data_IF_820283688758
#
_entry.id   IF_820283688758
#
_cell.length_a   1.000
_cell.length_b   1.000
_cell.length_c   1.000
_cell.angle_alpha   90.00
_cell.angle_beta   90.00
_cell.angle_gamma   90.00
#
_symmetry.space_group_name_H-M   'P 1'
#
loop_
_entity.id
_entity.type
_entity.pdbx_description
1 polymer ?
#
# COMPACT_ATOMS: atom_id res chain seq x y z
N UNK A 1 5.04 -11.22 30.44
CA UNK A 1 4.66 -9.94 30.22
C UNK A 1 3.32 -9.32 29.53
N UNK A 2 2.37 -9.20 30.18
CA UNK A 2 1.41 -8.17 29.30
C UNK A 2 1.85 -7.23 28.52
N UNK A 3 1.53 -7.15 27.22
CA UNK A 3 1.69 -5.79 26.43
C UNK A 3 1.19 -4.97 26.84
N UNK A 4 1.29 -3.95 26.93
CA UNK A 4 0.26 -2.55 27.39
C UNK A 4 -0.16 -2.04 26.00
N UNK A 5 -0.34 -2.23 24.85
CA UNK A 5 -1.08 -2.24 23.58
C UNK A 5 -1.39 -3.28 22.80
N UNK A 6 -2.48 -3.50 22.34
CA UNK A 6 -2.96 -3.68 21.05
C UNK A 6 -2.16 -3.52 19.78
N UNK A 7 -1.34 -4.51 19.52
CA UNK A 7 -0.37 -4.15 18.05
C UNK A 7 -1.34 -5.02 17.08
N UNK A 8 -2.57 -5.54 17.03
CA UNK A 8 -3.41 -6.57 16.34
C UNK A 8 -3.69 -5.64 15.00
N UNK A 9 -4.45 -4.63 15.40
CA UNK A 9 -5.13 -3.79 14.69
C UNK A 9 -4.51 -2.96 13.90
N UNK A 10 -3.08 -2.06 14.19
CA UNK A 10 -2.17 -1.37 13.61
C UNK A 10 -1.66 -2.30 12.63
N UNK A 11 -0.79 -3.13 12.85
CA UNK A 11 -0.15 -4.23 12.22
C UNK A 11 -0.66 -5.06 11.14
N UNK A 12 -2.16 -5.55 11.61
CA UNK A 12 -2.70 -5.79 10.08
C UNK A 12 -3.19 -5.05 9.12
N UNK A 13 -3.22 -3.70 9.51
CA UNK A 13 -3.79 -2.40 8.82
C UNK A 13 -2.07 -2.22 7.95
N UNK A 14 -0.71 -2.35 8.80
CA UNK A 14 0.42 -1.57 7.76
C UNK A 14 0.69 -3.19 6.65
N UNK A 15 0.56 -4.39 7.16
CA UNK A 15 0.28 -5.30 6.77
C UNK A 15 -0.23 -5.21 5.24
N UNK A 16 -1.82 -4.96 5.33
CA UNK A 16 -2.38 -4.77 4.10
C UNK A 16 -2.24 -3.95 3.26
N UNK A 17 -1.89 -2.79 3.75
CA UNK A 17 -1.33 -1.19 3.09
C UNK A 17 0.25 -1.68 1.92
N UNK A 18 1.03 -2.34 2.81
CA UNK A 18 2.12 -2.55 2.78
C UNK A 18 2.27 -3.85 1.46
N UNK A 19 1.57 -4.59 1.56
CA UNK A 19 1.82 -5.89 1.14
C UNK A 19 2.71 -6.77 1.88
N UNK A 20 3.13 -6.71 3.49
CA UNK A 20 4.29 -7.44 3.46
C UNK A 20 4.05 -8.96 3.39
N UNK A 21 5.26 -9.86 2.59
CA UNK A 21 5.47 -10.90 2.25
C UNK A 21 5.60 -11.56 3.77
N UNK A 22 5.67 -10.78 4.90
CA UNK A 22 6.37 -11.79 6.08
C UNK A 22 6.22 -11.16 7.38
N UNK A 23 6.06 -11.83 7.93
CA UNK A 23 5.16 -10.95 9.77
C UNK A 23 6.47 -9.77 9.97
N UNK A 24 5.69 -8.52 10.63
CA UNK A 24 6.71 -7.73 11.27
C UNK A 24 7.35 -8.19 12.45
N UNK A 25 8.61 -8.40 12.88
CA UNK A 25 9.05 -8.94 13.64
C UNK A 25 9.26 -8.11 15.17
N UNK A 26 8.91 -8.63 16.52
CA UNK A 26 8.77 -7.84 17.36
C UNK A 26 10.25 -8.20 17.83
N UNK A 27 10.88 -7.03 18.62
CA UNK A 27 12.37 -7.27 18.80
C UNK A 27 12.95 -6.84 20.46
N UNK A 28 13.31 -7.80 21.10
CA UNK A 28 13.55 -6.92 22.41
C UNK A 28 14.42 -7.77 23.57
N UNK A 29 15.34 -7.09 24.11
CA UNK A 29 16.49 -7.52 24.67
C UNK A 29 15.89 -7.55 26.50
N UNK A 30 16.71 -8.23 26.94
CA UNK A 30 16.30 -9.02 28.36
C UNK A 30 17.38 -8.80 29.35
N UNK A 31 17.34 -7.98 30.42
CA UNK A 31 18.29 -7.88 31.20
C UNK A 31 18.72 -9.05 31.76
N UNK A 32 17.54 -9.97 32.13
CA UNK A 32 17.99 -11.31 33.09
C UNK A 32 17.42 -12.56 31.89
N UNK A 33 18.09 -13.03 31.82
CA UNK A 33 17.96 -14.46 30.50
C UNK A 33 16.66 -15.23 31.44
N UNK A 34 16.90 -15.12 32.35
CA UNK A 34 15.40 -15.62 33.56
C UNK A 34 13.89 -15.67 32.83
N UNK A 35 13.91 -14.23 32.23
CA UNK A 35 12.73 -13.57 31.69
C UNK A 35 12.53 -14.49 30.64
N UNK A 36 13.32 -15.07 29.93
CA UNK A 36 12.93 -15.92 28.54
C UNK A 36 11.93 -16.68 28.75
N UNK A 37 11.86 -17.43 29.90
CA UNK A 37 10.63 -18.64 30.48
C UNK A 37 9.45 -17.70 30.68
N UNK A 38 8.74 -16.69 30.53
CA UNK A 38 7.89 -15.72 31.29
C UNK A 38 7.68 -15.44 30.19
N UNK A 39 8.07 -15.88 28.43
CA UNK A 39 7.11 -15.11 27.56
C UNK A 39 6.27 -16.28 26.92
N UNK A 40 4.79 -16.04 26.80
CA UNK A 40 4.12 -17.57 26.62
C UNK A 40 4.65 -17.81 24.69
N UNK A 41 4.28 -19.16 24.73
CA UNK A 41 4.91 -19.86 23.63
C UNK A 41 6.17 -20.21 23.22
N UNK A 42 7.26 -19.48 23.89
CA UNK A 42 8.41 -19.28 24.07
C UNK A 42 8.82 -20.62 23.23
N UNK A 43 9.57 -20.18 21.97
CA UNK A 43 10.77 -21.81 21.47
C UNK A 43 12.19 -21.35 21.99
N UNK A 44 13.27 -22.08 22.06
CA UNK A 44 14.55 -21.85 21.89
C UNK A 44 14.63 -23.27 20.74
N UNK A 45 15.75 -23.01 20.24
CA UNK A 45 16.43 -23.98 19.19
C UNK A 45 17.07 -25.42 20.06
N UNK A 46 17.19 -26.45 19.34
CA UNK A 46 17.67 -27.75 20.32
C UNK A 46 19.18 -27.52 19.51
N UNK A 47 19.78 -26.97 18.74
CA UNK A 47 20.91 -26.32 18.33
C UNK A 47 21.44 -25.15 18.25
N UNK A 48 22.68 -24.86 18.08
CA UNK A 48 23.30 -23.36 18.08
C UNK A 48 22.40 -22.66 16.55
N UNK A 49 21.93 -21.23 16.73
CA UNK A 49 21.53 -20.77 15.69
C UNK A 49 22.76 -19.38 15.45
N UNK A 50 22.10 -18.54 14.18
CA UNK A 50 22.54 -17.61 13.62
C UNK A 50 21.64 -16.68 14.27
N UNK A 51 21.41 -15.23 14.87
CA UNK A 51 20.61 -14.12 14.79
C UNK A 51 19.49 -14.67 13.75
N UNK A 52 19.90 -14.63 12.13
CA UNK A 52 19.37 -14.67 11.15
C UNK A 52 18.10 -15.74 11.28
N UNK A 53 18.53 -16.96 11.51
CA UNK A 53 17.96 -17.94 11.47
C UNK A 53 16.71 -17.67 12.39
N UNK A 54 16.78 -16.82 13.67
CA UNK A 54 15.70 -16.70 15.06
C UNK A 54 14.75 -15.52 14.36
N UNK A 55 15.20 -14.64 13.43
CA UNK A 55 14.33 -14.24 12.79
C UNK A 55 13.35 -14.29 11.92
N UNK A 56 14.21 -15.49 11.18
CA UNK A 56 13.00 -16.17 10.07
C UNK A 56 12.32 -16.97 10.33
N UNK A 57 12.53 -17.57 11.67
CA UNK A 57 11.81 -18.68 12.31
C UNK A 57 10.52 -17.34 12.52
N UNK A 58 10.52 -16.28 13.31
CA UNK A 58 9.76 -15.07 13.50
C UNK A 58 8.88 -15.01 12.46
N UNK A 59 9.65 -14.63 11.57
CA UNK A 59 8.56 -13.67 10.58
C UNK A 59 8.16 -14.29 8.59
N UNK A 60 8.77 -16.02 9.12
CA UNK A 60 8.22 -17.11 8.20
C UNK A 60 7.72 -17.78 8.27
N UNK A 61 7.72 -18.64 10.21
CA UNK A 61 7.12 -19.71 10.31
C UNK A 61 5.66 -19.51 11.59
N UNK A 62 6.16 -17.96 12.11
CA UNK A 62 5.38 -17.62 12.99
C UNK A 62 6.00 -17.73 14.73
N UNK A 63 6.70 -18.08 14.92
CA UNK A 63 7.13 -18.44 16.11
C UNK A 63 7.87 -17.45 16.32
N UNK A 64 7.68 -17.32 17.92
CA UNK A 64 8.02 -17.26 19.30
C UNK A 64 9.18 -17.64 19.88
N UNK A 65 10.53 -16.77 20.13
CA UNK A 65 11.85 -17.33 20.18
C UNK A 65 12.78 -16.75 20.53
N UNK A 66 13.33 -17.04 21.45
CA UNK A 66 14.27 -16.61 22.54
C UNK A 66 15.56 -17.15 22.47
N UNK A 67 16.45 -16.09 22.75
CA UNK A 67 17.86 -16.59 23.01
C UNK A 67 18.93 -16.03 23.82
N UNK A 68 19.85 -16.85 24.81
CA UNK A 68 20.67 -16.31 25.55
C UNK A 68 22.28 -16.42 24.46
N UNK A 69 23.43 -16.03 25.54
CA UNK A 69 24.60 -16.28 24.86
C UNK A 69 24.80 -17.78 24.35
N UNK A 70 24.46 -18.77 24.92
CA UNK A 70 24.48 -20.14 24.95
C UNK A 70 24.17 -20.81 23.21
N UNK A 71 23.19 -20.19 22.86
CA UNK A 71 22.33 -20.00 21.60
C UNK A 71 22.67 -20.06 20.79
N UNK A 72 23.84 -19.38 20.54
CA UNK A 72 24.41 -18.56 19.35
C UNK A 72 25.49 -19.69 18.89
N UNK A 73 25.66 -19.85 17.41
CA UNK A 73 26.53 -20.77 16.68
C UNK A 73 27.94 -20.02 17.45
N UNK A 74 27.78 -18.93 17.13
CA UNK A 74 29.52 -17.65 16.86
C UNK A 74 29.15 -16.88 17.70
N UNK A 75 30.50 -16.46 18.40
CA UNK A 75 30.01 -15.19 19.11
C UNK A 75 29.87 -13.62 18.66
N UNK A 76 30.08 -13.57 17.24
CA UNK A 76 29.76 -12.55 16.16
C UNK A 76 28.13 -11.81 16.87
N UNK A 77 27.11 -12.53 16.40
CA UNK A 77 25.84 -12.02 16.32
C UNK A 77 25.34 -11.84 17.92
N UNK A 78 26.08 -12.33 19.08
CA UNK A 78 25.53 -11.96 20.13
C UNK A 78 26.72 -10.40 20.60
N UNK A 79 27.36 -10.36 20.20
CA UNK A 79 28.43 -9.51 20.20
C UNK A 79 27.96 -7.87 19.78
N UNK A 80 27.07 -7.79 18.45
CA UNK A 80 26.50 -6.91 18.15
C UNK A 80 25.44 -6.35 18.62
N UNK A 81 24.51 -7.63 19.46
CA UNK A 81 23.27 -7.25 20.25
C UNK A 81 23.62 -7.12 21.69
N UNK A 82 25.32 -6.79 22.53
CA UNK A 82 25.59 -6.48 23.58
C UNK A 82 25.87 -7.46 24.47
N UNK A 83 24.96 -8.30 24.45
CA UNK A 83 25.50 -10.00 25.02
C UNK A 83 26.85 -10.51 25.68
N UNK A 84 27.76 -10.35 24.59
CA UNK A 84 29.24 -10.83 25.09
C UNK A 84 29.95 -9.53 24.34
N UNK A 85 31.41 -9.02 24.96
CA UNK A 85 32.51 -8.48 24.22
C UNK A 85 32.56 -9.43 22.84
N UNK A 86 33.48 -9.16 22.13
CA UNK A 86 34.37 -9.59 20.55
C UNK A 86 35.49 -10.38 21.18
N UNK A 87 35.08 -11.33 20.02
CA UNK A 87 36.73 -12.13 20.54
C UNK A 87 38.21 -11.70 20.07
N UNK A 88 39.37 -12.22 20.74
CA UNK A 88 40.71 -11.11 20.72
C UNK A 88 40.76 -11.59 18.97
N UNK A 89 40.61 -12.42 18.40
CA UNK A 89 41.07 -12.85 16.73
C UNK A 89 40.21 -12.17 15.71
N UNK A 90 39.07 -11.80 16.27
CA UNK A 90 37.80 -10.29 15.60
C UNK A 90 38.40 -9.22 15.89
N UNK A 91 38.91 -8.74 16.86
CA UNK A 91 39.20 -7.56 17.17
C UNK A 91 41.14 -7.48 16.45
N UNK A 92 41.40 -8.37 16.32
CA UNK A 92 42.51 -7.53 15.90
C UNK A 92 42.66 -7.92 14.02
N UNK A 93 41.64 -8.01 13.98
CA UNK A 93 41.30 -8.15 12.02
C UNK A 93 41.77 -9.38 11.39
N UNK A 94 42.05 -10.82 12.25
CA UNK A 94 41.92 -12.13 11.67
C UNK A 94 40.74 -12.49 10.84
N UNK A 95 39.76 -12.31 11.55
CA UNK A 95 38.61 -13.20 11.00
C UNK A 95 37.78 -12.43 9.50
N UNK A 96 38.35 -10.92 10.04
CA UNK A 96 37.82 -10.29 8.61
C UNK A 96 38.83 -10.29 7.41
N UNK A 97 39.93 -10.36 7.89
CA UNK A 97 40.96 -10.89 6.39
C UNK A 97 40.81 -12.04 6.00
N UNK A 98 40.36 -13.34 6.76
CA UNK A 98 40.51 -14.60 5.87
C UNK A 98 38.84 -14.49 4.96
N UNK A 99 37.95 -13.52 5.15
CA UNK A 99 36.81 -13.59 4.15
C UNK A 99 36.33 -12.27 3.74
N UNK A 100 36.52 -11.14 4.02
CA UNK A 100 36.33 -10.45 3.74
C UNK A 100 37.37 -9.03 2.94
N UNK A 101 38.41 -8.85 3.51
CA UNK A 101 39.54 -7.89 3.31
C UNK A 101 40.40 -8.74 3.20
N UNK A 102 41.52 -7.73 2.01
CA UNK A 102 42.69 -8.38 1.64
C UNK A 102 43.83 -7.82 2.94
N UNK A 103 43.73 -7.49 3.79
CA UNK A 103 44.45 -7.55 4.92
C UNK A 103 44.15 -7.20 6.44
N UNK A 104 44.82 -7.49 7.52
CA UNK A 104 44.43 -7.43 8.51
C UNK A 104 44.05 -6.05 9.10
N UNK A 105 44.73 -5.23 8.55
CA UNK A 105 44.70 -4.32 9.04
C UNK A 105 43.68 -3.53 8.54
N UNK A 106 43.02 -3.45 7.61
CA UNK A 106 41.33 -3.17 6.84
C UNK A 106 40.60 -4.74 7.20
N UNK A 107 40.98 -5.90 7.90
CA UNK A 107 40.25 -6.30 8.98
C UNK A 107 40.08 -5.86 9.96
N UNK A 108 40.65 -5.06 10.64
CA UNK A 108 40.68 -4.46 11.90
C UNK A 108 39.63 -3.42 11.41
N UNK A 109 39.77 -2.27 10.93
CA UNK A 109 39.21 -1.55 10.30
C UNK A 109 37.60 -1.40 10.26
N UNK A 110 37.69 -2.24 9.60
CA UNK A 110 36.03 -3.18 9.13
C UNK A 110 35.71 -3.51 10.52
N UNK A 111 36.19 -4.35 11.17
CA UNK A 111 35.79 -4.57 12.80
C UNK A 111 35.34 -3.51 13.60
N UNK A 112 36.02 -2.31 13.77
CA UNK A 112 35.96 -1.14 14.45
C UNK A 112 34.89 -0.46 14.01
N UNK A 113 34.68 -0.58 12.56
CA UNK A 113 33.09 0.11 11.93
C UNK A 113 31.96 -0.13 12.46
N UNK A 114 31.97 -1.58 12.70
CA UNK A 114 30.42 -2.34 13.20
C UNK A 114 29.71 -1.34 14.81
N UNK A 115 28.91 -0.92 14.36
CA UNK A 115 28.00 -0.33 15.68
C UNK A 115 27.89 -1.63 16.86
N UNK A 116 27.97 -1.56 17.69
CA UNK A 116 27.18 -2.50 18.72
C UNK A 116 26.98 -1.82 19.96
N UNK A 117 25.91 -2.21 20.62
CA UNK A 117 24.91 -2.11 22.17
C UNK A 117 26.24 -2.45 22.77
N UNK A 118 26.01 -1.05 24.14
CA UNK A 118 26.85 -1.60 24.94
C UNK A 118 26.90 -2.84 25.97
N UNK A 119 27.47 -3.03 26.83
CA UNK A 119 27.85 -4.35 27.18
C UNK A 119 26.93 -4.07 28.69
N UNK A 120 26.87 -4.93 29.50
CA UNK A 120 26.73 -5.01 30.67
C UNK A 120 25.22 -4.92 31.37
N UNK A 121 24.45 -4.65 30.32
CA UNK A 121 22.84 -4.81 30.18
C UNK A 121 22.12 -5.97 30.29
N UNK A 122 22.12 -6.51 29.34
CA UNK A 122 21.38 -7.54 28.83
C UNK A 122 21.92 -9.05 28.73
N UNK A 123 21.07 -10.32 28.98
CA UNK A 123 21.35 -11.78 28.78
C UNK A 123 20.80 -11.88 27.92
N UNK A 124 19.88 -11.54 27.36
CA UNK A 124 19.00 -12.25 26.53
C UNK A 124 18.35 -11.77 25.34
N UNK A 125 17.95 -12.05 24.20
CA UNK A 125 16.92 -11.56 23.24
C UNK A 125 15.53 -12.30 23.09
N UNK A 126 14.79 -12.15 23.04
CA UNK A 126 13.57 -12.37 22.46
C UNK A 126 12.71 -11.98 20.93
N UNK A 127 12.27 -12.69 20.18
CA UNK A 127 11.69 -12.17 19.02
C UNK A 127 9.81 -13.10 19.19
N UNK A 128 9.31 -12.30 18.48
CA UNK A 128 8.06 -13.07 17.98
C UNK A 128 7.02 -11.99 16.90
N UNK A 129 6.17 -12.83 15.97
CA UNK A 129 5.08 -12.02 14.71
C UNK A 129 4.96 -10.76 16.32
N UNK A 130 4.45 -9.65 15.57
CA UNK A 130 4.10 -8.17 16.78
C UNK A 130 2.86 -8.22 16.35
N UNK A 131 1.89 -8.84 15.51
CA UNK A 131 0.69 -8.91 15.00
C UNK A 131 -0.15 -9.92 16.20
N UNK A 132 0.71 -10.89 17.29
CA UNK A 132 -0.08 -11.38 17.65
C UNK A 132 -0.11 -10.90 19.47
N UNK A 133 0.55 -9.42 19.60
CA UNK A 133 0.30 -8.85 20.89
C UNK A 133 1.82 -9.58 21.89
N UNK A 134 3.16 -10.06 21.54
CA UNK A 134 3.47 -11.38 21.94
C UNK A 134 4.16 -10.37 23.09
N UNK A 135 4.30 -9.42 23.56
CA UNK A 135 5.19 -8.26 24.65
C UNK A 135 5.78 -7.09 24.06
N UNK A 136 6.18 -5.53 24.44
CA UNK A 136 6.14 -4.66 23.95
C UNK A 136 7.44 -4.54 23.84
N UNK A 137 7.78 -4.81 22.12
CA UNK A 137 9.20 -4.38 21.62
C UNK A 137 10.23 -3.38 22.26
N UNK A 138 11.22 -3.39 21.90
CA UNK A 138 12.10 -1.94 22.10
C UNK A 138 11.96 -1.52 20.27
N UNK A 139 12.41 -2.75 19.40
CA UNK A 139 12.89 -2.56 17.64
C UNK A 139 11.33 -3.56 17.19
N UNK A 140 10.87 -2.76 15.88
CA UNK A 140 10.10 -3.45 14.80
C UNK A 140 11.07 -3.57 13.53
N UNK A 141 11.33 -5.41 13.43
CA UNK A 141 12.13 -4.96 12.36
C UNK A 141 11.02 -5.42 11.16
N UNK A 142 11.18 -4.88 9.88
CA UNK A 142 10.18 -4.86 8.83
C UNK A 142 11.35 -5.18 7.57
N UNK A 143 10.56 -6.26 6.85
CA UNK A 143 11.46 -6.79 5.39
C UNK A 143 10.20 -6.49 4.14
N UNK A 144 11.00 -5.63 3.12
CA UNK A 144 10.36 -5.21 2.25
C UNK A 144 11.03 -5.19 1.27
N UNK A 145 10.35 -5.04 -0.16
CA UNK A 145 10.94 -4.65 -1.33
C UNK A 145 11.47 -3.04 -1.63
N UNK A 146 12.24 -2.54 -1.93
CA UNK A 146 12.60 -1.09 -2.24
C UNK A 146 11.48 -0.36 -2.30
N UNK A 147 10.34 -0.52 -3.31
CA UNK A 147 9.15 0.44 -3.58
C UNK A 147 7.95 0.72 -1.75
N UNK A 148 8.22 -0.45 -1.76
CA UNK A 148 7.11 -0.79 -0.21
C UNK A 148 8.43 0.13 0.89
N UNK A 149 9.84 0.52 0.74
CA UNK A 149 10.68 1.05 1.93
C UNK A 149 10.72 2.32 1.60
N UNK A 150 10.73 2.64 0.43
CA UNK A 150 9.93 3.87 -0.09
C UNK A 150 9.06 4.79 0.40
N UNK A 151 8.39 4.14 0.18
CA UNK A 151 6.79 4.20 1.16
C UNK A 151 6.50 4.54 2.55
N UNK A 152 7.45 3.94 2.86
CA UNK A 152 7.64 3.99 4.60
C UNK A 152 8.32 4.75 5.30
N UNK A 153 9.50 5.41 4.45
CA UNK A 153 10.52 6.30 4.71
C UNK A 153 9.65 7.43 4.12
N UNK A 154 8.76 7.82 3.46
CA UNK A 154 7.74 8.97 3.34
C UNK A 154 6.82 8.95 4.13
N UNK A 155 6.32 7.98 4.53
CA UNK A 155 5.30 7.67 5.66
C UNK A 155 6.19 8.55 6.93
N UNK A 156 7.17 7.89 7.28
CA UNK A 156 7.61 8.65 8.36
C UNK A 156 8.41 9.94 8.21
N UNK A 157 8.33 10.39 7.43
CA UNK A 157 9.17 11.39 7.51
C UNK A 157 7.86 12.79 6.63
N UNK A 158 6.31 12.05 6.58
CA UNK A 158 5.51 12.69 6.55
C UNK A 158 5.25 14.26 7.18
N UNK A 159 5.42 13.49 8.61
CA UNK A 159 5.74 14.51 9.75
C UNK A 159 6.49 14.96 10.51
N UNK A 160 7.21 15.97 10.85
CA UNK A 160 8.44 15.92 11.46
C UNK A 160 9.87 15.90 10.26
N UNK A 161 9.69 16.44 8.87
CA UNK A 161 10.46 15.68 7.69
C UNK A 161 12.04 15.68 8.48
N UNK A 162 12.72 14.69 7.49
CA UNK A 162 14.17 14.16 8.67
C UNK A 162 15.11 13.83 7.15
N UNK A 163 15.92 14.24 7.09
CA UNK A 163 16.98 12.91 6.22
C UNK A 163 17.51 11.85 6.90
N UNK A 164 16.83 10.64 6.68
CA UNK A 164 17.28 9.36 7.12
C UNK A 164 18.39 9.01 6.46
N UNK A 165 19.42 8.62 7.27
CA UNK A 165 20.90 8.03 6.49
C UNK A 165 21.00 6.59 6.68
N UNK A 166 21.25 6.70 5.57
CA UNK A 166 21.56 5.08 5.40
C UNK A 166 23.16 4.45 5.23
N UNK A 167 22.95 3.52 6.50
CA UNK A 167 24.24 3.08 7.40
C UNK A 167 24.66 1.94 6.65
N UNK A 168 25.77 1.54 6.01
CA UNK A 168 26.28 -0.08 5.69
C UNK A 168 27.69 -0.11 6.03
N UNK A 169 27.75 -0.91 6.95
CA UNK A 169 29.03 -1.99 7.28
C UNK A 169 29.60 -2.73 5.89
N UNK A 170 28.61 -3.45 5.14
CA UNK A 170 28.96 -4.47 4.18
C UNK A 170 28.14 -5.61 4.59
N UNK A 171 29.25 -6.06 5.54
CA UNK A 171 28.27 -7.34 6.28
C UNK A 171 28.43 -7.89 7.65
N UNK A 172 27.11 -7.06 8.30
CA UNK A 172 26.74 -7.18 9.66
C UNK A 172 25.27 -6.30 9.54
N UNK A 173 24.48 -6.61 8.72
CA UNK A 173 23.40 -5.81 9.12
C UNK A 173 22.12 -5.68 9.84
N UNK A 174 22.63 -7.04 10.71
CA UNK A 174 21.73 -7.00 12.29
C UNK A 174 22.54 -5.61 12.90
N UNK A 175 23.43 -5.33 12.84
CA UNK A 175 24.18 -3.82 13.28
C UNK A 175 23.67 -2.89 12.57
N UNK A 176 23.73 -2.69 11.51
CA UNK A 176 23.55 -1.42 10.32
C UNK A 176 21.79 -1.19 10.56
N UNK A 177 21.15 -2.27 11.09
CA UNK A 177 19.97 -2.23 11.73
C UNK A 177 19.29 -2.00 12.72
N UNK A 178 19.71 -3.08 13.52
CA UNK A 178 19.11 -3.21 14.64
C UNK A 178 19.75 -2.33 15.86
N UNK A 179 21.30 -2.58 15.83
CA UNK A 179 22.57 -1.66 16.19
C UNK A 179 22.22 -0.30 16.92
N UNK A 180 22.06 0.31 15.47
CA UNK A 180 21.76 1.67 14.81
C UNK A 180 20.41 2.19 15.57
N UNK A 181 19.47 1.72 14.99
CA UNK A 181 18.06 1.81 15.38
C UNK A 181 18.13 1.97 17.25
N UNK A 182 18.69 1.38 18.00
CA UNK A 182 18.69 1.42 19.29
C UNK A 182 19.85 2.22 19.88
N UNK A 183 20.87 2.43 19.05
CA UNK A 183 21.85 3.52 19.68
C UNK A 183 21.01 4.66 19.59
N UNK A 184 20.53 5.19 18.26
CA UNK A 184 20.03 6.33 17.84
C UNK A 184 18.64 6.86 17.92
N UNK A 185 17.69 5.84 18.35
CA UNK A 185 16.10 5.72 18.48
C UNK A 185 15.67 5.97 17.45
N UNK A 186 16.04 6.05 16.59
CA UNK A 186 15.89 6.39 14.46
C UNK A 186 15.63 5.55 13.54
N UNK A 187 14.68 5.32 12.92
CA UNK A 187 14.69 4.32 11.82
C UNK A 187 15.94 4.15 11.26
N UNK A 188 16.37 3.22 11.15
CA UNK A 188 17.73 2.69 10.06
C UNK A 188 17.53 1.37 9.54
N UNK A 189 17.91 2.10 8.18
CA UNK A 189 17.55 0.73 6.90
C UNK A 189 18.85 0.74 6.27
N UNK A 190 18.64 -0.66 5.87
CA UNK A 190 19.94 -2.01 5.23
C UNK A 190 19.63 -2.11 4.60
N UNK A 191 20.62 -2.72 3.72
CA UNK A 191 20.83 -4.23 2.99
C UNK A 191 20.89 -5.34 3.34
N UNK A 192 20.11 -6.22 3.34
CA UNK A 192 20.51 -7.60 3.81
C UNK A 192 22.01 -8.09 3.43
N UNK A 193 22.65 -8.82 4.39
CA UNK A 193 24.22 -9.38 4.28
C UNK A 193 23.74 -10.63 3.50
N UNK A 194 25.20 -11.23 3.03
CA UNK A 194 25.33 -12.76 3.01
C UNK A 194 24.95 -13.67 4.02
N UNK A 195 25.04 -13.50 5.31
CA UNK A 195 24.24 -14.04 6.11
C UNK A 195 22.70 -14.25 6.93
N UNK A 196 22.03 -13.06 6.54
CA UNK A 196 20.59 -12.76 6.45
C UNK A 196 20.36 -13.17 4.78
N UNK A 197 20.50 -13.60 3.29
CA UNK A 197 20.20 -14.07 2.71
C UNK A 197 20.41 -15.54 2.77
N UNK A 198 21.85 -16.24 3.58
CA UNK A 198 22.06 -17.78 3.71
C UNK A 198 21.04 -18.47 4.52
N UNK A 199 21.02 -17.67 5.62
CA UNK A 199 20.68 -18.57 6.74
C UNK A 199 19.26 -17.49 7.46
N UNK A 200 18.79 -16.55 7.07
CA UNK A 200 17.61 -15.85 7.35
C UNK A 200 16.60 -15.49 6.09
N UNK A 201 17.01 -16.19 4.82
CA UNK A 201 16.18 -16.46 3.62
C UNK A 201 15.65 -14.66 3.27
N UNK A 202 16.31 -13.90 3.92
CA UNK A 202 16.22 -12.60 3.15
C UNK A 202 16.29 -12.85 1.77
N UNK A 203 15.03 -12.20 1.06
CA UNK A 203 15.09 -12.25 -0.62
C UNK A 203 15.56 -11.45 -1.29
N UNK A 204 16.09 -11.41 -2.25
CA UNK A 204 16.88 -10.73 -3.31
C UNK A 204 16.42 -9.40 -3.60
N UNK A 205 15.42 -8.91 -3.28
CA UNK A 205 14.69 -7.85 -4.13
C UNK A 205 14.26 -7.02 -2.41
N UNK A 206 14.51 -7.92 -0.88
CA UNK A 206 14.35 -7.38 0.25
C UNK A 206 15.16 -6.14 0.61
N UNK A 207 14.87 -5.27 1.67
CA UNK A 207 15.32 -4.70 2.07
C UNK A 207 15.04 -4.57 3.66
N UNK A 208 15.79 -4.05 4.61
CA UNK A 208 15.37 -4.84 6.22
C UNK A 208 15.00 -3.20 6.66
N UNK A 209 14.11 -2.68 7.35
CA UNK A 209 14.39 -1.33 8.86
C UNK A 209 13.64 -1.73 9.86
N UNK A 210 14.66 -1.41 10.73
CA UNK A 210 14.46 -1.26 12.10
C UNK A 210 13.65 -0.32 12.36
N UNK A 211 12.69 -0.29 13.33
CA UNK A 211 12.02 1.15 13.68
C UNK A 211 12.13 0.92 15.05
N UNK A 212 12.43 2.26 15.81
CA UNK A 212 11.31 2.45 17.34
C UNK A 212 10.33 1.78 17.37
N UNK A 213 9.94 1.29 18.25
CA UNK A 213 8.51 0.62 18.52
C UNK A 213 6.91 1.74 18.68
N UNK A 214 7.59 3.09 19.36
CA UNK A 214 6.51 3.91 19.26
C UNK A 214 6.35 4.51 17.89
N UNK A 215 6.73 4.06 16.70
CA UNK A 215 7.20 5.42 15.05
C UNK A 215 6.06 4.05 14.67
N UNK A 216 5.96 3.12 15.10
CA UNK A 216 4.73 1.95 14.01
C UNK A 216 3.72 3.15 13.81
N UNK A 217 2.75 4.08 14.81
CA UNK A 217 1.64 4.66 14.59
C UNK A 217 1.91 6.07 13.70
N UNK A 218 3.11 6.69 13.65
CA UNK A 218 3.89 7.69 12.97
C UNK A 218 3.61 6.73 11.15
N UNK A 219 4.27 6.20 11.27
CA UNK A 219 4.44 4.95 9.85
C UNK A 219 3.09 4.78 9.35
N UNK A 220 2.55 4.55 10.05
CA UNK A 220 0.87 4.22 9.31
C UNK A 220 -0.10 5.49 9.27
N UNK A 221 0.01 6.17 10.26
CA UNK A 221 -1.05 7.39 9.48
C UNK A 221 -0.21 8.01 8.76
N UNK A 222 1.28 8.52 8.33
CA UNK A 222 1.75 8.95 6.82
C UNK A 222 1.59 8.12 6.36
N UNK A 223 1.52 7.03 6.25
CA UNK A 223 1.01 5.90 5.06
C UNK A 223 -0.37 5.79 4.70
N UNK A 224 -1.33 6.26 5.10
CA UNK A 224 -2.80 6.58 5.04
C UNK A 224 -2.82 7.95 4.45
N UNK A 225 -2.02 8.42 4.79
CA UNK A 225 -2.05 10.11 4.51
C UNK A 225 -1.53 10.13 2.41
N UNK A 226 -0.34 9.20 2.99
CA UNK A 226 -0.13 8.78 1.32
C UNK A 226 -0.92 7.96 0.19
N UNK A 227 -1.78 7.06 0.29
CA UNK A 227 -2.91 6.42 0.27
C UNK A 227 -3.70 7.55 -0.69
N UNK A 228 -4.43 7.96 0.33
CA UNK A 228 -5.33 9.28 -0.15
C UNK A 228 -4.76 10.29 -1.06
N UNK A 229 -3.75 10.31 -0.72
CA UNK A 229 -3.05 11.48 -1.78
C UNK A 229 -2.53 10.62 -3.52
N UNK A 230 -2.43 9.05 -3.92
CA UNK A 230 -2.61 8.40 -4.56
C UNK A 230 -1.08 7.63 -4.49
N UNK A 231 -0.36 7.95 -3.23
CA UNK A 231 1.07 7.41 -3.34
C UNK A 231 0.90 6.24 -2.41
N UNK A 232 0.76 5.10 -2.94
CA UNK A 232 0.52 3.74 -2.94
C UNK A 232 1.63 2.63 -3.29
N UNK A 233 1.50 1.51 -2.72
CA UNK A 233 1.20 0.38 -3.24
C UNK A 233 0.35 -0.55 -3.32
N UNK A 234 0.51 -1.34 -4.64
CA UNK A 234 1.70 -1.36 -5.26
C UNK A 234 1.52 -0.21 -6.69
N UNK A 235 3.05 0.08 -6.70
CA UNK A 235 3.15 1.55 -7.57
C UNK A 235 2.61 0.91 -9.67
N UNK A 236 1.98 1.61 -9.39
CA UNK A 236 1.10 1.48 -10.88
C UNK A 236 2.18 2.45 -11.77
N UNK A 237 2.54 1.65 -12.40
CA UNK A 237 3.42 1.79 -13.87
C UNK A 237 2.41 2.57 -14.89
N UNK A 238 2.43 3.86 -15.36
CA UNK A 238 2.15 4.19 -16.19
C UNK A 238 2.29 4.20 -17.78
N UNK A 239 3.36 3.29 -17.84
CA UNK A 239 3.66 2.52 -19.49
C UNK A 239 4.45 4.01 -19.99
N UNK A 240 5.86 2.99 -20.91
CA UNK A 240 6.83 4.05 -20.97
C UNK A 240 6.45 4.70 -22.41
N UNK A 241 4.86 5.06 -23.04
CA UNK A 241 4.80 5.70 -23.49
C UNK A 241 3.32 6.23 -23.33
N UNK A 242 3.07 6.63 -22.07
CA UNK A 242 1.70 7.28 -22.10
C UNK A 242 2.03 8.62 -21.74
N UNK A 243 1.05 9.69 -22.32
CA UNK A 243 1.39 11.41 -22.02
C UNK A 243 1.23 11.57 -20.31
N UNK A 244 2.11 11.06 -19.97
CA UNK A 244 1.69 11.69 -18.05
C UNK A 244 1.49 12.94 -17.70
N UNK A 245 1.12 14.47 -18.35
CA UNK A 245 1.39 15.53 -18.21
C UNK A 245 0.27 15.87 -17.82
N UNK A 246 -1.15 15.22 -18.03
CA UNK A 246 -2.23 15.26 -17.24
C UNK A 246 -2.26 14.37 -16.28
N UNK A 247 -1.67 13.73 -15.89
CA UNK A 247 -1.82 12.56 -14.65
C UNK A 247 -0.73 13.12 -13.63
N UNK A 248 0.30 14.35 -13.73
CA UNK A 248 0.72 14.53 -13.04
C UNK A 248 0.04 15.45 -11.70
N UNK A 249 0.14 15.05 -9.89
CA UNK A 249 -0.49 16.09 -9.21
C UNK A 249 -0.79 17.44 -9.85
N UNK A 250 -1.37 18.21 -9.18
CA UNK A 250 -1.45 19.70 -9.58
C UNK A 250 -0.27 20.58 -9.21
N UNK A 251 0.10 19.84 -7.72
CA UNK A 251 2.01 20.62 -7.26
C UNK A 251 2.90 20.73 -8.45
N UNK A 252 2.74 19.57 -9.19
CA UNK A 252 3.90 19.29 -10.37
C UNK A 252 3.36 19.74 -12.17
N UNK A 253 2.15 20.55 -11.99
CA UNK A 253 2.05 20.80 -13.55
C UNK A 253 2.24 21.97 -13.08
N UNK A 254 2.83 22.73 -14.73
CA UNK A 254 3.07 24.18 -14.89
C UNK A 254 1.34 24.92 -14.22
N UNK A 255 1.84 26.13 -14.01
CA UNK A 255 0.16 27.03 -13.92
C UNK A 255 -0.80 26.95 -15.63
N UNK A 256 0.06 26.58 -16.10
CA UNK A 256 -1.33 26.33 -17.88
C UNK A 256 -1.97 25.63 -17.90
N UNK A 257 -1.90 24.12 -16.94
CA UNK A 257 -3.17 23.52 -17.27
C UNK A 257 -3.95 23.78 -16.00
N UNK A 258 -3.61 24.75 -14.87
CA UNK A 258 -4.33 24.77 -13.39
C UNK A 258 -5.94 25.43 -13.89
N UNK A 259 -6.07 26.11 -15.06
CA UNK A 259 -7.21 26.89 -15.70
C UNK A 259 -8.08 25.86 -16.11
N UNK A 260 -8.42 24.79 -16.36
CA UNK A 260 -9.75 24.24 -16.83
C UNK A 260 -10.56 23.67 -15.67
N UNK A 261 -10.14 23.66 -14.17
CA UNK A 261 -11.23 23.28 -13.16
C UNK A 261 -11.23 24.57 -12.41
N UNK A 262 -11.90 26.01 -12.87
CA UNK A 262 -12.48 26.57 -11.77
C UNK A 262 -14.15 25.50 -11.44
N UNK A 263 -13.49 25.22 -10.42
CA UNK A 263 -14.43 24.50 -9.62
C UNK A 263 -15.61 25.56 -8.96
N UNK A 264 -16.72 25.33 -9.83
CA UNK A 264 -17.81 26.02 -9.53
C UNK A 264 -18.26 25.74 -7.99
N UNK A 265 -17.95 26.65 -7.01
CA UNK A 265 -18.33 26.05 -5.25
C UNK A 265 -19.89 25.96 -4.91
N UNK A 266 -20.26 25.76 -5.91
CA UNK A 266 -21.92 25.49 -5.72
C UNK A 266 -22.43 23.93 -5.96
N UNK A 267 -21.68 23.40 -6.70
CA UNK A 267 -21.49 21.66 -7.45
C UNK A 267 -21.05 21.37 -6.47
N UNK A 268 -21.54 20.32 -6.15
CA UNK A 268 -20.79 18.99 -5.59
C UNK A 268 -20.85 17.90 -6.41
N UNK A 269 -19.10 17.77 -6.41
CA UNK A 269 -18.65 16.14 -7.25
C UNK A 269 -18.66 15.15 -6.30
N UNK A 270 -19.29 14.02 -6.92
CA UNK A 270 -19.24 12.89 -6.25
C UNK A 270 -18.74 11.66 -6.85
N UNK A 271 -17.83 10.54 -6.38
CA UNK A 271 -17.13 10.02 -6.81
C UNK A 271 -17.92 8.60 -6.60
N UNK A 272 -18.72 7.96 -7.29
CA UNK A 272 -19.61 6.76 -6.73
C UNK A 272 -18.98 5.55 -7.17
N UNK A 273 -17.76 4.87 -6.55
CA UNK A 273 -17.63 3.23 -7.26
C UNK A 273 -17.94 2.45 -6.36
N UNK A 274 -17.60 0.96 -6.78
CA UNK A 274 -17.67 -0.08 -6.33
C UNK A 274 -16.79 -1.42 -7.57
N UNK A 275 -16.93 -2.55 -6.47
CA UNK A 275 -16.68 -3.19 -7.30
C UNK A 275 -17.65 -3.90 -7.77
N UNK A 276 -16.99 -5.35 -9.24
CA UNK A 276 -18.23 -5.96 -9.80
C UNK A 276 -19.11 -6.75 -8.85
N UNK A 277 -20.41 -6.23 -9.85
CA UNK A 277 -21.26 -7.21 -8.94
C UNK A 277 -21.91 -6.77 -7.18
N UNK A 278 -21.30 -5.06 -6.76
CA UNK A 278 -21.33 -4.52 -5.96
C UNK A 278 -22.89 -3.97 -5.41
N UNK A 279 -23.46 -4.01 -6.95
CA UNK A 279 -24.60 -3.23 -6.98
C UNK A 279 -24.85 -1.50 -7.24
N UNK A 280 -23.27 -1.24 -7.65
CA UNK A 280 -23.18 0.26 -8.19
C UNK A 280 -24.15 0.82 -8.87
N UNK A 281 -24.87 0.26 -9.74
CA UNK A 281 -26.18 0.90 -10.71
C UNK A 281 -27.16 0.96 -10.04
N UNK A 282 -27.21 0.40 -9.40
CA UNK A 282 -28.73 0.06 -8.09
C UNK A 282 -28.30 1.32 -7.51
N UNK A 283 -27.38 1.77 -6.86
CA UNK A 283 -27.58 2.73 -5.53
C UNK A 283 -27.05 4.33 -6.29
N UNK A 284 -26.74 4.22 -7.59
CA UNK A 284 -26.49 5.03 -8.45
C UNK A 284 -27.62 5.63 -8.55
N UNK A 285 -28.86 4.86 -9.23
CA UNK A 285 -30.58 5.05 -9.37
C UNK A 285 -30.98 5.71 -8.53
N UNK A 286 -31.06 4.79 -7.21
CA UNK A 286 -31.19 5.33 -6.39
C UNK A 286 -30.84 6.99 -5.02
N UNK A 287 -29.70 7.40 -5.74
CA UNK A 287 -29.63 8.68 -5.89
C UNK A 287 -29.96 9.29 -6.87
N UNK A 288 -30.02 9.24 -7.73
CA UNK A 288 -30.44 9.73 -9.09
C UNK A 288 -32.19 10.33 -9.17
N UNK A 289 -32.77 9.19 -7.92
CA UNK A 289 -34.05 9.33 -7.39
C UNK A 289 -34.67 10.75 -6.66
N UNK A 290 -33.53 10.76 -5.72
CA UNK A 290 -33.14 11.58 -5.16
C UNK A 290 -33.02 13.32 -5.17
N UNK A 291 -32.29 13.38 -6.50
CA UNK A 291 -32.14 14.22 -7.30
C UNK A 291 -30.17 14.67 -7.64
N UNK A 292 -29.56 13.24 -7.79
CA UNK A 292 -28.48 13.48 -7.56
C UNK A 292 -28.34 13.22 -9.27
N UNK A 293 -27.48 14.30 -9.90
CA UNK A 293 -27.41 13.93 -11.46
C UNK A 293 -26.08 13.08 -11.95
N UNK A 294 -26.41 12.10 -12.86
CA UNK A 294 -26.15 10.60 -13.25
C UNK A 294 -25.13 11.24 -14.16
N UNK A 295 -23.58 10.88 -14.23
CA UNK A 295 -22.65 10.75 -15.51
C UNK A 295 -22.20 9.29 -15.14
N UNK A 296 -22.46 8.11 -16.04
CA UNK A 296 -21.63 7.04 -16.32
C UNK A 296 -20.54 6.74 -17.50
N UNK A 297 -19.18 6.72 -16.49
CA UNK A 297 -18.32 5.91 -17.54
C UNK A 297 -18.56 4.83 -18.40
N UNK A 298 -19.28 4.21 -17.96
CA UNK A 298 -19.24 3.17 -18.95
C UNK A 298 -20.15 3.49 -20.42
N UNK A 299 -20.93 4.67 -20.12
CA UNK A 299 -21.61 5.49 -21.35
C UNK A 299 -20.72 6.25 -21.92
N UNK A 300 -20.21 6.90 -21.30
CA UNK A 300 -18.46 7.71 -21.74
C UNK A 300 -17.80 7.11 -23.11
N UNK A 301 -17.17 5.96 -22.07
CA UNK A 301 -16.63 5.07 -22.86
C UNK A 301 -16.70 4.71 -24.10
N UNK A 302 -18.43 4.23 -24.18
CA UNK A 302 -18.76 3.79 -25.54
C UNK A 302 -18.54 5.04 -26.62
N UNK A 303 -19.01 6.41 -26.15
CA UNK A 303 -19.33 7.40 -26.70
C UNK A 303 -18.16 7.93 -27.47
N UNK A 304 -17.06 8.66 -26.29
CA UNK A 304 -15.78 8.48 -27.33
C UNK A 304 -14.65 7.87 -28.43
N UNK A 305 -15.31 6.11 -28.42
CA UNK A 305 -14.83 5.43 -29.20
C UNK A 305 -15.72 5.33 -30.47
N UNK A 306 -16.62 6.34 -30.56
CA UNK A 306 -17.32 5.61 -31.83
C UNK A 306 -16.78 6.33 -32.84
N UNK A 307 -16.68 5.64 -34.45
CA UNK A 307 -16.26 6.20 -35.28
C UNK A 307 -15.73 7.51 -35.77
N UNK A 308 -15.40 7.54 -36.04
CA UNK A 308 -14.37 9.61 -36.60
C UNK A 308 -13.88 10.76 -35.09
N UNK A 309 -14.20 9.31 -33.96
CA UNK A 309 -13.83 9.90 -32.71
C UNK A 309 -12.11 10.16 -32.67
N UNK A 310 -11.18 10.85 -31.80
CA UNK A 310 -10.10 10.65 -31.70
C UNK A 310 -9.65 9.43 -30.99
N UNK A 311 -10.72 9.19 -30.00
CA UNK A 311 -10.11 7.65 -29.19
C UNK A 311 -9.84 6.95 -30.32
N UNK A 312 -11.10 6.78 -31.10
CA UNK A 312 -11.02 5.59 -32.43
C UNK A 312 -10.06 5.64 -32.95
N UNK A 313 -9.70 6.84 -33.21
CA UNK A 313 -8.34 6.87 -34.69
C UNK A 313 -7.17 6.36 -33.79
N UNK A 314 -6.94 6.44 -32.60
CA UNK A 314 -5.82 6.12 -32.05
C UNK A 314 -5.85 4.87 -31.67
N UNK A 315 -6.74 4.15 -31.49
CA UNK A 315 -7.27 2.75 -31.58
C UNK A 315 -6.60 1.83 -32.52
N UNK A 316 -7.25 2.11 -33.60
CA UNK A 316 -7.36 1.54 -35.06
C UNK A 316 -5.65 1.46 -35.39
N UNK A 317 -5.03 3.06 -35.23
CA UNK A 317 -4.02 3.42 -35.27
C UNK A 317 -2.84 2.57 -34.84
N UNK A 318 -3.18 1.85 -33.59
CA UNK A 318 -2.16 1.45 -32.66
C UNK A 318 -2.18 0.03 -32.71
N UNK A 319 -3.25 -0.30 -32.84
CA UNK A 319 -3.91 -2.01 -32.91
C UNK A 319 -4.09 -2.79 -34.15
N UNK A 320 -4.34 -1.71 -35.06
CA UNK A 320 -4.35 -2.12 -36.61
C UNK A 320 -6.19 -2.48 -36.83
N UNK A 321 -6.58 -2.62 -38.03
CA UNK A 321 -8.17 -2.80 -38.39
C UNK A 321 -8.45 -4.28 -37.48
N UNK A 322 -7.64 -5.19 -37.38
CA UNK A 322 -8.17 -6.15 -36.82
C UNK A 322 -9.12 -5.91 -35.44
N UNK A 323 -8.76 -5.20 -34.80
CA UNK A 323 -10.08 -4.51 -33.75
C UNK A 323 -11.17 -3.77 -34.41
N UNK A 324 -11.77 -4.17 -35.20
CA UNK A 324 -12.85 -3.38 -36.28
C UNK A 324 -13.71 -4.66 -36.23
N UNK A 325 -15.11 -4.45 -36.19
CA UNK A 325 -16.18 -5.36 -36.79
C UNK A 325 -16.15 -5.07 -38.43
N UNK A 326 -17.46 -5.50 -38.41
CA UNK A 326 -17.25 -5.53 -40.44
C UNK A 326 -18.29 -3.65 -40.62
N UNK A 327 -18.94 -3.85 -39.73
CA UNK A 327 -19.70 -2.06 -39.81
C UNK A 327 -18.50 -0.83 -39.34
N UNK A 328 -17.23 -1.42 -39.19
CA UNK A 328 -16.31 -0.59 -39.09
C UNK A 328 -16.33 0.06 -37.48
N UNK A 329 -16.89 0.09 -36.50
CA UNK A 329 -16.69 -0.18 -35.68
C UNK A 329 -16.21 -0.92 -34.60
N UNK A 330 -15.49 -0.72 -33.30
CA UNK A 330 -14.83 -1.19 -32.73
C UNK A 330 -15.25 -2.70 -32.29
N UNK A 331 -14.66 -3.80 -32.15
CA UNK A 331 -14.97 -5.13 -31.99
C UNK A 331 -14.71 -5.30 -30.47
N UNK A 332 -15.45 -4.80 -29.38
CA UNK A 332 -14.85 -4.56 -27.82
C UNK A 332 -14.27 -6.20 -27.28
N UNK A 333 -14.85 -7.75 -27.93
CA UNK A 333 -14.82 -8.58 -27.15
C UNK A 333 -13.12 -8.88 -28.18
N UNK A 334 -13.18 -8.88 -29.00
CA UNK A 334 -11.39 -8.83 -29.81
C UNK A 334 -10.54 -8.16 -29.05
N UNK A 335 -10.64 -6.39 -28.61
CA UNK A 335 -9.71 -5.74 -28.07
C UNK A 335 -9.63 -6.20 -26.31
N UNK A 336 -10.66 -6.18 -26.03
CA UNK A 336 -10.56 -6.96 -24.82
C UNK A 336 -10.17 -8.40 -24.49
N UNK A 337 -9.97 -8.95 -25.32
CA UNK A 337 -9.02 -10.19 -25.40
C UNK A 337 -7.44 -9.98 -25.34
N UNK A 338 -6.95 -8.96 -26.48
CA UNK A 338 -5.83 -8.24 -26.99
C UNK A 338 -5.60 -7.91 -25.41
N UNK A 339 -6.22 -7.00 -24.78
CA UNK A 339 -5.74 -6.27 -23.27
C UNK A 339 -5.83 -7.10 -22.19
N UNK A 340 -6.27 -8.22 -21.73
CA UNK A 340 -6.71 -8.55 -21.19
C UNK A 340 -4.85 -9.76 -20.99
N UNK A 341 -4.99 -10.35 -22.16
CA UNK A 341 -3.54 -10.67 -22.28
C UNK A 341 -2.13 -10.01 -21.72
N UNK A 342 -2.52 -8.74 -22.22
CA UNK A 342 -0.78 -7.87 -22.20
C UNK A 342 -1.36 -6.64 -21.74
N UNK A 343 -0.65 -6.26 -20.53
CA UNK A 343 -0.61 -5.13 -19.40
C UNK A 343 -0.10 -4.11 -20.18
N UNK A 344 0.46 -4.02 -21.27
CA UNK A 344 0.92 -2.88 -21.87
C UNK A 344 0.23 -1.90 -22.92
N UNK A 345 -0.42 -3.26 -23.45
CA UNK A 345 -1.37 -2.86 -24.37
C UNK A 345 -2.63 -2.59 -24.23
N UNK A 346 -3.05 -3.38 -22.28
CA UNK A 346 -3.93 -2.14 -21.53
C UNK A 346 -3.63 -0.98 -21.68
N UNK A 347 -2.44 -0.61 -21.10
CA UNK A 347 -2.14 0.94 -20.39
C UNK A 347 -2.13 1.59 -21.77
N UNK A 348 -2.12 1.56 -23.01
CA UNK A 348 -2.07 2.00 -24.45
C UNK A 348 -3.48 2.33 -24.52
N UNK A 349 -4.09 1.49 -24.60
CA UNK A 349 -6.19 1.46 -24.78
C UNK A 349 -6.02 2.63 -23.71
N UNK A 350 -5.80 2.45 -22.47
CA UNK A 350 -6.48 3.25 -21.04
C UNK A 350 -6.12 4.66 -21.81
N UNK A 351 -4.52 5.03 -22.38
CA UNK A 351 -4.13 6.29 -22.65
C UNK A 351 -4.50 6.70 -23.35
N UNK A 352 -5.51 6.13 -24.32
CA UNK A 352 -6.36 6.40 -25.51
C UNK A 352 -7.44 7.02 -25.26
N UNK A 353 -8.00 6.13 -23.46
CA UNK A 353 -9.31 6.60 -23.90
C UNK A 353 -9.84 7.37 -22.73
N UNK A 354 -8.76 7.13 -21.63
CA UNK A 354 -9.16 8.50 -20.45
C UNK A 354 -9.12 9.55 -20.36
N UNK A 355 -8.03 10.28 -21.15
CA UNK A 355 -8.45 11.67 -21.23
C UNK A 355 -9.38 11.93 -22.33
N UNK A 356 -10.26 11.57 -23.26
CA UNK A 356 -11.44 11.67 -23.71
C UNK A 356 -12.50 11.56 -22.70
N UNK A 357 -12.46 10.09 -21.81
CA UNK A 357 -13.58 10.43 -20.71
C UNK A 357 -13.86 11.36 -19.60
N UNK A 358 -12.67 11.83 -19.58
CA UNK A 358 -12.81 13.07 -18.57
C UNK A 358 -12.85 14.23 -19.48
N UNK A 359 -12.57 14.15 -20.78
CA UNK A 359 -13.31 15.60 -21.39
C UNK A 359 -14.14 15.59 -21.72
N UNK A 360 -15.18 14.42 -21.71
CA UNK A 360 -16.74 14.33 -22.26
C UNK A 360 -16.58 14.56 -20.57
N UNK A 361 -16.81 13.90 -19.54
CA UNK A 361 -17.26 14.37 -18.29
C UNK A 361 -17.55 15.99 -17.94
N UNK A 362 -16.28 16.44 -18.33
CA UNK A 362 -16.02 17.81 -18.31
C UNK A 362 -16.91 18.57 -18.55
N UNK A 363 -17.12 18.92 -19.75
CA UNK A 363 -17.73 19.47 -21.40
C UNK A 363 -19.58 19.13 -20.13
N UNK A 364 -19.78 18.02 -19.81
CA UNK A 364 -21.17 17.41 -19.18
C UNK A 364 -21.27 18.43 -18.04
N UNK A 365 -20.47 18.00 -16.63
CA UNK A 365 -20.27 19.04 -16.11
C UNK A 365 -20.37 20.58 -16.24
N UNK A 366 -19.75 20.77 -16.94
CA UNK A 366 -19.53 22.25 -17.49
C UNK A 366 -21.10 22.75 -18.05
N UNK A 367 -21.66 21.85 -18.77
CA UNK A 367 -23.21 22.00 -19.22
C UNK A 367 -24.08 22.05 -17.91
N UNK A 368 -23.91 21.22 -17.18
CA UNK A 368 -24.74 21.42 -15.70
C UNK A 368 -24.53 22.45 -15.06
N UNK A 369 -23.61 23.17 -15.06
CA UNK A 369 -22.75 24.01 -14.36
C UNK A 369 -23.70 25.51 -14.53
N UNK A 370 -23.81 25.65 -15.65
CA UNK A 370 -25.15 26.66 -16.90
C UNK A 370 -26.29 26.57 -15.54
N UNK A 371 -26.47 25.96 -14.86
CA UNK A 371 -27.71 25.82 -13.92
C UNK A 371 -27.53 26.67 -12.88
N UNK A 372 -28.26 27.44 -12.53
CA UNK A 372 -28.57 28.39 -11.10
C UNK A 372 -28.19 28.05 -9.36
N UNK A 373 -28.90 26.35 -9.43
CA UNK A 373 -29.19 25.88 -8.26
C UNK A 373 -28.17 25.16 -8.22
N UNK A 374 -28.14 24.72 -6.69
CA UNK A 374 -26.76 23.45 -6.68
C UNK A 374 -27.16 22.46 -6.92
N UNK A 375 -26.41 21.72 -7.49
CA UNK A 375 -26.86 20.56 -8.02
C UNK A 375 -25.45 19.39 -6.98
N UNK A 376 -25.85 18.24 -6.81
CA UNK A 376 -25.00 16.56 -6.87
C UNK A 376 -25.01 16.67 -7.96
N UNK A 377 -23.72 16.24 -8.26
CA UNK A 377 -23.66 15.15 -9.75
C UNK A 377 -22.45 14.02 -9.09
N UNK A 378 -22.84 13.00 -9.41
CA UNK A 378 -22.51 11.86 -9.70
C UNK A 378 -21.79 11.17 -10.69
N UNK A 379 -20.43 11.10 -10.43
CA UNK A 379 -19.99 10.24 -11.53
C UNK A 379 -19.86 8.56 -11.14
N UNK A 380 -19.91 7.72 -11.97
CA UNK A 380 -20.15 6.10 -11.81
C UNK A 380 -18.81 6.02 -12.55
N UNK A 381 -17.91 5.59 -11.43
CA UNK A 381 -16.89 4.57 -12.42
C UNK A 381 -16.32 3.15 -11.31
N UNK A 382 -16.59 2.47 -11.98
CA UNK A 382 -15.75 1.25 -11.20
C UNK A 382 -14.55 1.28 -11.43
N UNK A 383 -13.93 1.69 -11.75
CA UNK A 383 -12.32 1.26 -11.63
C UNK A 383 -11.63 2.48 -11.14
N UNK A 384 -12.27 3.73 -10.26
CA UNK A 384 -12.12 4.93 -10.49
C UNK A 384 -10.88 5.19 -9.04
N UNK A 385 -10.78 4.32 -8.37
CA UNK A 385 -9.33 4.21 -7.37
C UNK A 385 -8.31 3.96 -8.13
N UNK A 386 -8.65 2.61 -9.16
CA UNK A 386 -7.55 1.96 -9.64
C UNK A 386 -7.14 3.01 -10.81
N UNK A 387 -7.46 3.68 -11.80
CA UNK A 387 -6.97 4.60 -12.37
C UNK A 387 -6.80 5.99 -11.62
N UNK A 388 -6.64 5.99 -10.63
CA UNK A 388 -6.33 7.50 -9.23
C UNK A 388 -6.91 8.57 -10.02
N UNK A 389 -8.55 8.73 -10.24
CA UNK A 389 -9.57 9.78 -10.73
C UNK A 389 -9.58 10.34 -9.46
N UNK A 390 -9.37 9.94 -8.15
CA UNK A 390 -10.00 10.34 -6.58
C UNK A 390 -10.18 12.01 -6.12
N UNK A 391 -9.01 12.70 -6.65
CA UNK A 391 -8.69 13.78 -6.43
C UNK A 391 -9.59 14.95 -7.54
N UNK A 392 -10.35 14.29 -8.39
CA UNK A 392 -11.26 14.65 -8.88
C UNK A 392 -12.66 15.15 -8.42
N UNK A 393 -12.63 14.37 -7.54
CA UNK A 393 -14.26 14.55 -6.55
C UNK A 393 -13.77 15.05 -5.35
N UNK A 394 -14.91 16.05 -4.73
CA UNK A 394 -15.10 16.24 -3.57
C UNK A 394 -15.37 15.02 -2.27
N UNK A 395 -16.17 14.34 -2.82
CA UNK A 395 -16.23 13.16 -1.87
C UNK A 395 -16.40 11.82 -2.97
N UNK A 396 -15.77 10.70 -2.30
CA UNK A 396 -16.10 9.19 -2.52
C UNK A 396 -17.30 8.38 -2.01
N UNK A 397 -17.90 8.07 -2.55
CA UNK A 397 -19.18 7.16 -2.19
C UNK A 397 -18.70 5.69 -2.68
N UNK A 398 -18.61 4.61 -1.82
CA UNK A 398 -18.72 3.17 -2.05
C UNK A 398 -19.80 2.17 -1.86
N UNK A 399 -20.10 1.72 -3.28
CA UNK A 399 -20.65 0.45 -3.48
C UNK A 399 -19.95 -0.50 -2.47
N UNK A 400 -20.82 -1.70 -1.65
CA UNK A 400 -20.06 -2.16 -0.79
C UNK A 400 -20.87 -3.96 -0.57
N UNK A 401 -19.85 -4.81 -1.61
CA UNK A 401 -20.98 -5.74 -1.48
C UNK A 401 -18.93 -7.04 -0.57
N UNK A 402 -19.19 -7.78 0.27
CA UNK A 402 -18.84 -8.64 0.59
C UNK A 402 -18.36 -9.86 -0.63
N UNK A 403 -17.25 -10.31 -0.95
CA UNK A 403 -16.54 -11.07 -2.19
C UNK A 403 -17.11 -12.31 -2.18
N UNK A 404 -17.96 -12.82 -1.11
CA UNK A 404 -18.76 -14.20 -1.24
C UNK A 404 -20.13 -13.58 -2.16
N UNK A 405 -20.66 -12.50 -1.76
CA UNK A 405 -22.17 -12.01 -2.36
C UNK A 405 -21.70 -11.66 -3.76
N UNK A 406 -20.12 -10.89 -4.33
CA UNK A 406 -19.89 -10.59 -5.58
C UNK A 406 -20.13 -12.08 -6.29
N UNK A 407 -19.40 -12.85 -5.70
CA UNK A 407 -19.39 -14.24 -6.24
C UNK A 407 -20.66 -15.08 -6.93
N UNK A 408 -21.55 -14.60 -5.68
CA UNK A 408 -23.13 -15.45 -6.10
C UNK A 408 -24.11 -14.34 -7.31
N UNK A 409 -23.68 -13.06 -6.66
CA UNK A 409 -24.21 -12.22 -7.84
C UNK A 409 -24.05 -12.81 -9.20
N UNK A 410 -22.59 -12.46 -9.40
CA UNK A 410 -21.44 -12.38 -10.52
C UNK A 410 -21.89 -14.04 -11.35
N UNK A 411 -21.69 -14.72 -11.10
CA UNK A 411 -22.39 -16.10 -11.50
C UNK A 411 -23.91 -16.35 -11.81
N UNK A 412 -24.63 -15.78 -10.83
CA UNK A 412 -26.28 -15.90 -10.79
C UNK A 412 -26.56 -14.92 -12.55
N UNK A 413 -25.78 -13.42 -12.59
CA UNK A 413 -26.08 -12.78 -13.62
C UNK A 413 -25.57 -13.06 -15.25
N UNK A 414 -24.35 -13.85 -15.25
CA UNK A 414 -23.09 -13.84 -16.32
C UNK A 414 -23.54 -15.30 -16.72
N UNK A 415 -23.87 -16.31 -15.67
CA UNK A 415 -23.81 -17.94 -16.04
C UNK A 415 -22.25 -18.23 -16.26
N UNK A 416 -22.08 -17.99 -15.86
CA UNK A 416 -20.45 -18.24 -15.49
C UNK A 416 -19.94 -19.16 -14.46
N UNK A 417 -18.76 -19.79 -14.35
CA UNK A 417 -18.36 -20.65 -13.51
C UNK A 417 -17.87 -19.87 -12.28
N UNK A 418 -17.24 -20.61 -10.87
CA UNK A 418 -16.99 -19.97 -9.87
C UNK A 418 -15.71 -19.45 -10.21
N UNK A 419 -14.88 -20.27 -10.60
CA UNK A 419 -13.28 -20.21 -10.93
C UNK A 419 -13.40 -18.83 -11.98
N UNK A 420 -14.01 -18.81 -13.04
CA UNK A 420 -14.24 -17.45 -14.06
C UNK A 420 -14.31 -16.16 -13.61
N UNK A 421 -15.82 -16.41 -12.37
CA UNK A 421 -15.84 -15.40 -11.26
C UNK A 421 -14.80 -14.78 -10.62
N UNK A 422 -14.08 -15.63 -9.73
CA UNK A 422 -13.28 -15.60 -8.55
C UNK A 422 -11.97 -14.92 -9.73
N UNK A 423 -11.22 -15.21 -11.21
CA UNK A 423 -10.58 -14.64 -11.68
C UNK A 423 -10.89 -13.22 -12.12
N UNK A 424 -12.10 -12.47 -12.05
CA UNK A 424 -12.60 -11.50 -12.74
C UNK A 424 -12.34 -10.78 -11.80
N UNK A 425 -13.30 -11.06 -10.23
CA UNK A 425 -13.35 -10.76 -9.00
C UNK A 425 -11.89 -10.01 -8.17
N UNK A 426 -10.89 -10.98 -8.71
CA UNK A 426 -9.99 -11.06 -8.18
C UNK A 426 -8.21 -9.92 -9.44
N UNK A 427 -9.62 -9.74 -10.12
CA UNK A 427 -8.41 -8.67 -11.15
C UNK A 427 -8.89 -7.05 -11.16
N UNK A 428 -9.54 -7.04 -10.19
CA UNK A 428 -10.06 -5.62 -9.56
C UNK A 428 -9.54 -5.36 -7.80
N UNK A 429 -9.07 -4.13 -7.57
CA UNK A 429 -8.62 -4.05 -6.21
C UNK A 429 -9.95 -4.88 -5.26
N UNK A 430 -9.24 -5.55 -4.06
CA UNK A 430 -10.02 -6.29 -3.14
C UNK A 430 -10.83 -5.13 -2.16
N UNK A 431 -12.21 -5.75 -2.33
CA UNK A 431 -13.38 -4.95 -1.76
C UNK A 431 -12.99 -3.68 -0.71
N UNK A 432 -12.58 -4.77 0.59
CA UNK A 432 -12.21 -4.13 1.42
C UNK A 432 -10.57 -3.29 1.76
N UNK A 433 -9.94 -3.58 0.39
CA UNK A 433 -8.65 -2.70 0.58
C UNK A 433 -9.99 -1.11 -0.32
N UNK A 434 -10.49 -0.95 -1.01
CA UNK A 434 -10.99 0.19 -1.30
C UNK A 434 -11.88 0.89 -0.95
N UNK A 435 -12.27 0.11 0.77
CA UNK A 435 -13.25 0.77 1.26
C UNK A 435 -12.05 2.02 1.77
N UNK A 436 -11.21 1.52 1.85
CA UNK A 436 -9.67 2.68 2.53
C UNK A 436 -10.01 3.41 1.58
N UNK A 437 -10.47 4.19 0.80
CA UNK A 437 -10.23 4.85 0.03
C UNK A 437 -11.33 6.22 -0.08
N UNK A 438 -12.77 5.59 0.32
CA UNK A 438 -13.86 6.11 0.48
C UNK A 438 -14.29 6.93 1.30
N UNK A 439 -15.04 7.60 1.41
CA UNK A 439 -15.61 8.72 2.31
C UNK A 439 -16.56 8.45 2.93
N UNK A 440 -17.40 7.70 1.94
CA UNK A 440 -18.88 7.36 2.32
C UNK A 440 -18.96 5.75 1.76
N UNK A 441 -19.92 4.72 2.54
CA UNK A 441 -19.91 3.99 2.34
C UNK A 441 -21.62 3.06 2.07
N UNK A 442 -21.95 2.77 1.38
CA UNK A 442 -23.40 2.03 1.16
C UNK A 442 -23.18 0.36 1.12
N UNK A 443 -23.36 -0.25 2.33
CA UNK A 443 -23.27 -1.97 2.03
C UNK A 443 -24.63 -2.22 1.17
N UNK A 444 -24.41 -2.64 -0.05
CA UNK A 444 -25.48 -3.25 -0.64
C UNK A 444 -25.44 -4.81 -0.85
N UNK A 445 -24.56 -5.68 0.55
CA UNK A 445 -25.05 -7.20 0.50
C UNK A 445 -26.54 -7.28 1.67
N UNK A 446 -27.27 -6.80 1.88
CA UNK A 446 -28.59 -7.25 2.33
C UNK A 446 -29.47 -6.86 1.61
N UNK A 447 -30.63 -6.52 1.94
CA UNK A 447 -32.08 -5.86 1.26
C UNK A 447 -31.66 -5.12 0.77
N UNK A 448 -32.57 -4.96 -0.61
CA UNK A 448 -33.39 -3.44 -1.12
C UNK A 448 -33.46 -2.36 -0.59
N UNK A 449 -34.28 -2.64 0.64
CA UNK A 449 -34.72 -1.68 1.10
C UNK A 449 -33.65 -1.22 2.43
N UNK A 450 -33.24 -2.05 3.09
CA UNK A 450 -31.93 -1.39 3.60
C UNK A 450 -30.90 -0.86 3.28
N UNK A 451 -30.73 -1.02 1.77
CA UNK A 451 -30.15 -0.36 0.96
C UNK A 451 -30.75 1.11 0.70
N UNK A 452 -31.77 1.19 0.65
CA UNK A 452 -32.36 2.74 0.52
C UNK A 452 -32.92 3.38 1.29
N UNK A 453 -32.47 2.67 2.68
CA UNK A 453 -32.90 3.80 3.70
C UNK A 453 -31.11 4.21 3.66
N UNK A 454 -30.18 3.39 3.87
CA UNK A 454 -28.25 4.19 3.68
C UNK A 454 -28.45 5.01 3.08
N UNK A 455 -28.65 4.58 1.60
CA UNK A 455 -28.91 5.90 0.70
C UNK A 455 -29.63 7.40 0.63
N UNK A 456 -30.83 6.89 1.40
CA UNK A 456 -30.82 8.40 2.49
C UNK A 456 -30.53 9.25 3.07
N UNK A 457 -29.42 8.15 3.71
CA UNK A 457 -28.71 8.79 5.11
C UNK A 457 -27.60 9.36 4.40
N UNK A 458 -27.00 8.56 3.16
CA UNK A 458 -25.96 9.44 2.73
C UNK A 458 -26.41 10.42 1.84
N UNK A 459 -27.97 10.57 1.62
CA UNK A 459 -28.26 12.01 0.34
C UNK A 459 -28.44 13.16 1.75
N UNK A 460 -29.09 12.76 2.56
CA UNK A 460 -28.92 13.69 3.56
C UNK A 460 -27.57 14.13 3.70
N UNK A 461 -26.58 13.53 4.18
CA UNK A 461 -25.36 14.33 4.80
C UNK A 461 -24.60 14.74 3.38
N UNK A 462 -24.67 14.23 2.39
CA UNK A 462 -24.35 14.98 0.90
C UNK A 462 -25.04 16.53 0.85
N UNK A 463 -26.22 16.73 1.32
CA UNK A 463 -26.97 17.89 1.28
C UNK A 463 -26.44 19.09 2.31
N UNK A 464 -25.91 18.57 3.80
CA UNK A 464 -25.33 19.17 4.28
C UNK A 464 -24.45 19.69 4.13
N UNK A 465 -23.40 19.03 3.62
CA UNK A 465 -22.04 19.33 2.91
C UNK A 465 -21.85 19.95 1.89
N UNK A 466 -23.16 20.07 1.26
CA UNK A 466 -23.23 21.29 -0.03
C UNK A 466 -23.78 22.53 0.41
N UNK A 467 -24.39 22.31 1.93
CA UNK A 467 -25.03 24.00 2.25
C UNK A 467 -23.97 24.24 3.43
N UNK A 468 -22.92 23.67 3.67
CA UNK A 468 -21.53 24.06 4.51
C UNK A 468 -21.06 24.76 3.78
N UNK A 469 -20.39 24.25 2.35
CA UNK A 469 -19.70 24.79 1.32
C UNK A 469 -20.15 26.17 0.90
N UNK A 470 -21.50 26.40 0.59
CA UNK A 470 -22.65 27.27 -0.34
C UNK A 470 -22.43 28.42 1.14
N UNK A 471 -22.62 28.60 1.96
CA UNK A 471 -21.88 29.10 3.90
C UNK A 471 -20.77 29.68 3.13
N UNK A 472 -19.59 28.82 3.71
CA UNK A 472 -18.13 29.25 4.05
C UNK A 472 -17.76 30.33 2.59
N UNK A 473 -18.42 30.26 0.98
CA UNK A 473 -18.35 30.97 0.25
C UNK A 473 -18.86 32.55 0.16
N UNK A 474 -20.01 32.58 1.25
CA UNK A 474 -20.75 34.09 1.44
C UNK A 474 -19.66 35.01 1.84
N UNK A 475 -19.30 34.29 2.79
CA UNK A 475 -18.09 34.95 4.02
C UNK A 475 -16.68 35.29 3.86
N UNK A 476 -16.55 35.03 2.39
CA UNK A 476 -15.30 35.26 1.65
C UNK A 476 -15.41 36.15 0.64
#
# INVERSE_FOLDING_TARGET
MNTSRDWEKPIRRLELLMRLKSFPVAFKLLEHKQDIDKIPFIRRMKHKSTLCQLINLVRNFDWTVGADLDDFMSLMCPSIIGLTDIPEYMKDGTFRSIVWTKSRADGKKYENGIPRIPLGKYEAVIMAPLVYNPFDPDIVLLYANPAQMMLLINALQFEDYEVMQFFCVGESSCSDAITRCYLTGKPSLTIPCYGERRYGHAQDDELVMALPADLIDKALKGMEVLYRRGIRYPISYAGAEADIAGQFPAAYQSESRSGRLQRNPRHLLLGVTGSIATGKSTVAKMLEELGALMIDSDVLSREVVLPGKPAYRDIVSFFGEQVLSEDKTLDREKLKDIVFRDIEKRKKLESFTHPRILEAYFEQVERLSQRKEPLIIQFVVPLLIEVHWQSLFDHLLMVYAPEEVQLKRLMARDGISEELAMKIIRSQMPVEEKKGYCDLVVDNSGSLEGTRKQVKEVWKKLQEIQKKRLNTNKES
#
